data_IF_062159041318
#
_entry.id   IF_062159041318
#
_cell.length_a   1.000
_cell.length_b   1.000
_cell.length_c   1.000
_cell.angle_alpha   90.00
_cell.angle_beta   90.00
_cell.angle_gamma   90.00
#
_symmetry.space_group_name_H-M   'P 1'
#
loop_
_entity.id
_entity.type
_entity.pdbx_description
1 polymer ?
#
# COMPACT_ATOMS: atom_id res chain seq x y z
N UNK A 1 -10.89 36.30 23.11
CA UNK A 1 -9.87 34.70 24.14
C UNK A 1 -10.54 33.95 23.49
N UNK A 2 -9.50 33.02 22.43
CA UNK A 2 -9.91 31.95 21.58
C UNK A 2 -9.85 30.48 22.66
N UNK A 3 -10.92 29.49 22.57
CA UNK A 3 -11.02 29.03 23.65
C UNK A 3 -9.94 27.44 22.95
N UNK A 4 -9.33 27.16 24.70
CA UNK A 4 -8.30 25.82 24.56
C UNK A 4 -9.49 24.68 25.05
N UNK A 5 -9.22 24.28 23.58
CA UNK A 5 -9.67 22.89 23.40
C UNK A 5 -9.41 22.58 21.99
N UNK A 6 -8.26 21.36 21.96
CA UNK A 6 -7.49 20.64 20.61
C UNK A 6 -6.02 20.41 21.26
N UNK A 7 -5.99 19.45 22.28
CA UNK A 7 -4.90 18.99 22.64
C UNK A 7 -4.88 17.55 23.15
N UNK A 8 -6.24 16.97 23.50
CA UNK A 8 -6.23 15.78 24.14
C UNK A 8 -6.79 14.43 23.14
N UNK A 9 -7.76 15.09 22.12
CA UNK A 9 -8.43 14.21 20.87
C UNK A 9 -6.72 13.86 20.02
N UNK A 10 -6.04 14.33 19.97
CA UNK A 10 -4.75 14.37 19.11
C UNK A 10 -4.37 12.64 19.74
N UNK A 11 -4.14 13.28 20.99
CA UNK A 11 -3.14 11.53 21.55
C UNK A 11 -3.36 9.99 21.41
N UNK A 12 -4.60 10.12 20.62
CA UNK A 12 -4.91 8.68 20.71
C UNK A 12 -4.73 7.91 19.68
N UNK A 13 -4.71 8.39 18.43
CA UNK A 13 -4.97 7.77 16.83
C UNK A 13 -3.63 7.61 16.57
N UNK A 14 -2.68 7.58 16.69
CA UNK A 14 -1.09 7.32 16.72
C UNK A 14 -0.90 5.77 16.51
N UNK A 15 -1.24 4.89 16.75
CA UNK A 15 -0.96 3.24 16.36
C UNK A 15 0.19 2.97 15.45
N UNK A 16 1.12 4.21 14.82
CA UNK A 16 1.04 3.97 13.85
C UNK A 16 2.47 4.33 13.50
N UNK A 17 3.16 4.12 12.81
CA UNK A 17 4.99 4.23 12.37
C UNK A 17 5.51 5.82 11.89
N UNK A 18 4.03 6.16 11.13
CA UNK A 18 4.23 7.56 10.94
C UNK A 18 4.00 8.69 12.19
N UNK A 19 2.88 8.09 12.26
CA UNK A 19 2.29 8.81 14.14
C UNK A 19 3.17 8.21 14.93
N UNK A 20 4.22 7.00 14.83
CA UNK A 20 5.58 7.41 15.89
C UNK A 20 6.35 8.64 15.40
N UNK A 21 6.62 8.57 14.08
CA UNK A 21 7.39 9.39 13.54
C UNK A 21 7.50 10.84 14.06
N UNK A 22 6.00 11.20 13.89
CA UNK A 22 5.60 12.63 14.30
C UNK A 22 5.92 12.90 16.39
N UNK A 23 5.32 11.88 16.44
CA UNK A 23 5.72 12.06 18.23
C UNK A 23 6.77 11.91 18.23
N UNK A 24 8.15 11.92 18.10
CA UNK A 24 9.65 12.40 18.44
C UNK A 24 9.55 13.48 17.99
N UNK A 25 8.93 14.52 16.99
CA UNK A 25 9.51 15.96 16.92
C UNK A 25 10.26 16.18 15.31
N UNK A 26 10.59 14.40 15.01
CA UNK A 26 11.46 14.64 13.33
C UNK A 26 10.83 15.34 12.57
N UNK A 27 9.60 15.85 12.76
CA UNK A 27 9.15 16.95 11.46
C UNK A 27 9.13 17.89 11.24
N UNK A 28 9.83 18.50 10.08
CA UNK A 28 9.85 19.73 9.75
C UNK A 28 8.11 20.32 9.38
N UNK A 29 7.73 21.61 9.53
CA UNK A 29 6.70 22.53 9.21
C UNK A 29 5.84 21.83 7.77
N UNK A 30 6.87 21.71 6.78
CA UNK A 30 6.07 21.15 5.06
C UNK A 30 5.58 19.72 5.74
N UNK A 31 6.41 18.64 6.07
CA UNK A 31 6.36 17.13 6.36
C UNK A 31 5.07 17.41 7.62
N UNK A 32 4.91 18.13 8.36
CA UNK A 32 3.94 17.64 8.90
C UNK A 32 2.67 17.93 8.12
N UNK A 33 2.68 19.63 7.60
CA UNK A 33 1.51 19.26 6.72
C UNK A 33 0.70 18.52 5.08
N UNK A 34 2.27 18.06 4.85
CA UNK A 34 2.33 16.86 4.11
C UNK A 34 1.32 15.82 4.85
N UNK A 35 2.42 15.13 6.29
CA UNK A 35 1.32 14.09 6.64
C UNK A 35 -0.02 14.56 7.16
N UNK A 36 -0.31 15.61 7.71
CA UNK A 36 -1.67 15.94 7.83
C UNK A 36 -2.79 15.87 6.68
N UNK A 37 -2.24 16.45 5.82
CA UNK A 37 -3.15 16.02 4.05
C UNK A 37 -3.31 14.69 3.68
N UNK A 38 -2.24 13.92 3.74
CA UNK A 38 -2.52 12.52 3.32
C UNK A 38 -2.99 11.40 4.41
N UNK A 39 -2.89 11.83 5.75
CA UNK A 39 -3.39 11.30 6.57
C UNK A 39 -3.97 9.64 6.37
N UNK A 40 -5.26 10.12 5.85
CA UNK A 40 -6.30 8.77 5.27
C UNK A 40 -5.56 7.78 4.57
N UNK A 41 -5.01 8.54 3.53
CA UNK A 41 -3.71 7.35 3.02
C UNK A 41 -2.66 6.80 3.20
N UNK A 42 -2.52 7.04 4.30
CA UNK A 42 -1.29 6.41 5.00
C UNK A 42 -1.64 5.82 6.17
N UNK A 43 -2.84 5.97 6.65
CA UNK A 43 -3.85 5.54 7.37
C UNK A 43 -4.43 4.28 6.71
N UNK A 44 -4.53 3.99 5.64
CA UNK A 44 -5.31 2.96 4.77
C UNK A 44 -4.23 2.50 4.13
N UNK A 45 -3.20 2.51 4.04
CA UNK A 45 -2.38 1.85 3.68
C UNK A 45 -1.49 0.76 4.94
N UNK A 46 -1.70 1.79 6.27
CA UNK A 46 -1.04 0.79 7.53
C UNK A 46 -1.92 -0.15 8.20
N UNK A 47 -3.55 -0.13 7.64
CA UNK A 47 -4.51 -0.77 8.16
C UNK A 47 -5.29 -1.73 7.75
N UNK A 48 -4.88 -1.54 6.05
CA UNK A 48 -5.60 -2.59 5.46
C UNK A 48 -5.31 -4.24 5.72
N UNK A 49 -6.35 -5.36 5.94
CA UNK A 49 -5.87 -6.34 6.38
C UNK A 49 -4.76 -7.14 5.36
N UNK A 50 -4.19 -7.64 6.67
CA UNK A 50 -2.98 -8.44 5.43
C UNK A 50 -3.18 -10.03 5.54
N UNK A 51 -4.16 -10.47 5.59
CA UNK A 51 -4.40 -11.89 5.21
C UNK A 51 -3.92 -12.46 4.46
N UNK A 52 -3.62 -11.79 2.75
CA UNK A 52 -2.53 -12.01 1.87
C UNK A 52 -2.03 -10.69 1.60
N UNK A 53 -0.32 -11.05 0.99
CA UNK A 53 -0.01 -9.79 0.84
C UNK A 53 -0.38 -9.07 -0.41
N UNK A 54 -0.96 -9.83 -1.14
CA UNK A 54 -1.34 -8.99 -2.39
C UNK A 54 -1.53 -7.37 -2.80
N UNK A 55 -2.18 -7.02 -1.67
CA UNK A 55 -2.60 -5.28 -1.73
C UNK A 55 -1.52 -4.78 -1.45
N UNK A 56 -0.24 -4.93 -0.88
CA UNK A 56 1.15 -4.53 -0.39
C UNK A 56 1.71 -4.56 -1.80
N UNK A 57 1.87 -6.12 -2.75
CA UNK A 57 2.25 -6.58 -3.56
C UNK A 57 2.08 -5.42 -4.65
N UNK A 58 0.86 -5.17 -4.86
CA UNK A 58 0.32 -4.31 -5.64
C UNK A 58 1.01 -2.74 -5.79
N UNK A 59 0.47 -2.41 -4.67
CA UNK A 59 1.52 -0.82 -3.81
C UNK A 59 2.67 -0.43 -4.46
N UNK A 60 3.30 -2.12 -3.45
CA UNK A 60 4.56 -2.21 -4.49
C UNK A 60 5.27 -2.07 -6.00
N UNK A 61 4.20 -3.00 -6.59
CA UNK A 61 4.50 -2.85 -8.10
C UNK A 61 4.40 -1.05 -8.29
N UNK A 62 3.68 -0.66 -8.09
CA UNK A 62 3.21 0.80 -8.52
C UNK A 62 3.92 1.86 -8.28
N UNK A 63 4.76 1.35 -6.51
CA UNK A 63 5.89 1.98 -6.04
C UNK A 63 7.36 2.13 -7.36
N UNK A 64 7.29 0.70 -7.56
CA UNK A 64 8.41 0.84 -8.30
C UNK A 64 8.87 1.74 -9.94
N UNK A 65 7.84 2.06 -9.98
CA UNK A 65 7.59 3.19 -10.77
C UNK A 65 8.20 4.63 -10.85
N UNK A 66 8.56 4.48 -9.93
CA UNK A 66 9.20 5.70 -9.09
C UNK A 66 8.61 7.03 -8.31
N UNK A 67 8.64 8.01 -7.93
CA UNK A 67 8.02 9.08 -6.97
C UNK A 67 7.00 10.26 -8.08
N UNK A 68 7.54 10.22 -9.47
CA UNK A 68 6.64 10.62 -10.22
C UNK A 68 5.66 9.88 -11.05
N UNK A 69 5.30 8.68 -10.90
CA UNK A 69 4.31 8.35 -11.31
C UNK A 69 3.73 7.23 -10.56
N UNK A 70 4.04 7.06 -9.58
CA UNK A 70 4.16 5.89 -9.02
C UNK A 70 2.21 5.32 -8.88
N UNK A 71 1.80 6.99 -8.69
CA UNK A 71 0.31 7.04 -7.94
C UNK A 71 -0.74 6.25 -9.37
N UNK A 72 0.40 6.89 -10.68
CA UNK A 72 -0.64 6.58 -11.97
C UNK A 72 -1.41 5.17 -11.98
N UNK A 73 -2.69 5.73 -12.73
CA UNK A 73 -3.41 4.21 -13.03
C UNK A 73 -2.17 3.25 -13.58
N UNK A 74 -2.73 1.83 -12.99
CA UNK A 74 -2.18 0.59 -14.11
C UNK A 74 -3.01 -0.32 -13.69
N UNK A 75 -2.94 -1.19 -15.02
CA UNK A 75 -3.59 -2.36 -15.17
C UNK A 75 -3.10 -3.76 -14.50
N UNK A 76 -3.98 -4.90 -14.38
CA UNK A 76 -2.94 -5.99 -13.75
C UNK A 76 -1.94 -7.16 -14.83
N UNK A 77 -2.17 -6.83 -15.99
CA UNK A 77 -1.37 -7.21 -17.25
C UNK A 77 0.08 -6.23 -17.26
N UNK A 78 0.16 -5.00 -16.87
CA UNK A 78 1.20 -4.21 -16.32
C UNK A 78 2.12 -4.70 -15.33
N UNK A 79 1.57 -5.03 -14.16
CA UNK A 79 2.71 -5.57 -13.04
C UNK A 79 2.50 -7.07 -12.85
N UNK A 80 2.25 -7.80 -13.49
CA UNK A 80 1.80 -9.07 -13.96
C UNK A 80 3.31 -10.09 -13.37
N UNK A 81 3.88 -9.51 -14.06
CA UNK A 81 5.37 -10.70 -14.19
C UNK A 81 6.14 -9.93 -12.38
N UNK A 82 5.98 -8.52 -12.05
CA UNK A 82 6.48 -8.00 -11.05
C UNK A 82 5.81 -8.87 -9.94
N UNK A 83 4.53 -9.14 -9.73
CA UNK A 83 3.35 -9.62 -8.96
C UNK A 83 3.77 -10.71 -8.41
N UNK A 84 3.82 -11.84 -9.29
CA UNK A 84 4.24 -12.81 -9.70
C UNK A 84 5.92 -13.31 -9.40
N UNK A 85 6.76 -12.47 -9.35
CA UNK A 85 8.03 -12.55 -9.11
C UNK A 85 8.49 -12.82 -7.94
N UNK A 86 7.29 -11.64 -7.48
CA UNK A 86 7.66 -11.02 -5.70
C UNK A 86 7.02 -11.78 -4.88
N UNK A 87 6.27 -12.84 -5.08
CA UNK A 87 4.97 -13.75 -4.31
C UNK A 87 6.64 -15.20 -4.97
N UNK A 88 7.02 -15.62 -5.45
CA UNK A 88 7.76 -16.62 -5.88
C UNK A 88 8.99 -16.77 -6.00
N UNK A 89 9.96 -15.96 -5.42
CA UNK A 89 11.55 -15.23 -6.24
C UNK A 89 11.96 -15.82 -4.72
N UNK A 90 11.32 -16.06 -3.34
CA UNK A 90 11.81 -16.40 -1.82
C UNK A 90 11.04 -17.47 -1.47
N UNK A 91 11.66 -18.53 -1.01
CA UNK A 91 10.69 -20.05 -1.08
C UNK A 91 10.14 -19.55 0.72
N UNK A 92 10.32 -18.31 1.37
CA UNK A 92 9.48 -18.14 2.90
C UNK A 92 8.62 -17.37 2.03
N UNK A 93 8.31 -16.53 1.44
CA UNK A 93 7.24 -15.76 0.81
C UNK A 93 6.36 -16.50 -0.08
N UNK A 94 6.66 -17.82 -0.50
CA UNK A 94 5.82 -18.16 -1.36
C UNK A 94 4.96 -19.26 -0.06
N UNK A 95 5.67 -20.15 1.07
CA UNK A 95 5.21 -20.22 1.66
C UNK A 95 4.50 -20.07 2.68
N UNK A 96 4.25 -18.26 3.07
CA UNK A 96 3.55 -17.54 3.33
C UNK A 96 2.14 -17.96 2.46
N UNK A 97 2.56 -17.22 1.56
CA UNK A 97 1.14 -17.09 0.64
C UNK A 97 0.40 -18.55 -0.20
N UNK A 98 1.00 -19.70 -0.75
CA UNK A 98 0.54 -20.77 -0.85
C UNK A 98 0.19 -21.61 0.22
N UNK A 99 -0.89 -21.34 1.07
CA UNK A 99 -0.91 -22.42 2.37
C UNK A 99 -2.35 -22.71 2.13
N UNK A 100 -2.99 -22.17 1.18
CA UNK A 100 -4.50 -22.78 0.64
C UNK A 100 -4.05 -23.58 -0.43
N UNK A 101 -4.88 -24.60 -0.77
CA UNK A 101 -4.47 -25.52 -1.88
C UNK A 101 -4.62 -24.58 -3.54
N UNK A 102 -5.32 -23.73 -3.23
CA UNK A 102 -5.73 -22.82 -4.68
C UNK A 102 -4.72 -22.34 -5.15
N UNK A 103 -4.61 -21.25 -3.64
CA UNK A 103 -2.91 -20.43 -4.10
C UNK A 103 -1.74 -21.35 -4.83
N UNK A 104 -1.27 -22.47 -3.97
CA UNK A 104 -0.53 -23.25 -4.09
C UNK A 104 -0.58 -23.63 -5.68
N UNK A 105 -1.63 -24.44 -6.26
CA UNK A 105 -1.82 -24.20 -8.15
C UNK A 105 -1.49 -23.22 -8.67
N UNK A 106 -1.97 -22.24 -8.28
CA UNK A 106 -1.68 -20.80 -8.94
C UNK A 106 -0.50 -20.27 -8.93
N UNK A 107 0.71 -20.82 -8.11
CA UNK A 107 1.55 -19.73 -8.01
C UNK A 107 2.73 -21.03 -8.72
N UNK A 108 2.29 -22.10 -8.49
CA UNK A 108 3.38 -23.28 -9.03
C UNK A 108 3.73 -23.14 -10.14
N UNK A 109 3.23 -22.56 -11.27
CA UNK A 109 3.99 -22.09 -12.46
C UNK A 109 3.33 -20.75 -13.34
N UNK A 110 4.38 -19.95 -14.09
CA UNK A 110 3.79 -18.67 -14.28
C UNK A 110 2.61 -19.09 -15.09
N UNK A 111 1.84 -18.40 -15.43
CA UNK A 111 0.21 -18.11 -16.19
C UNK A 111 -0.29 -16.78 -16.15
N UNK A 112 0.56 -15.78 -17.06
CA UNK A 112 0.09 -14.83 -17.34
C UNK A 112 -1.26 -14.27 -17.07
N UNK A 113 -2.25 -15.30 -17.74
CA UNK A 113 -3.57 -15.13 -17.93
C UNK A 113 -4.50 -15.24 -16.15
N UNK A 114 -3.95 -16.44 -15.84
CA UNK A 114 -4.62 -16.74 -14.28
C UNK A 114 -4.06 -15.47 -13.31
N UNK A 115 -2.74 -15.40 -13.52
CA UNK A 115 -2.18 -13.65 -12.14
C UNK A 115 -2.67 -12.62 -12.60
N UNK A 116 -2.73 -11.59 -14.01
CA UNK A 116 -3.65 -11.19 -14.43
C UNK A 116 -4.83 -11.33 -13.66
N UNK A 117 -5.86 -12.68 -13.61
CA UNK A 117 -6.93 -12.22 -13.50
C UNK A 117 -6.91 -12.87 -11.46
N UNK A 118 -5.92 -13.00 -10.88
CA UNK A 118 -5.73 -12.95 -9.86
C UNK A 118 -5.95 -11.63 -9.30
N UNK A 119 -4.81 -10.67 -9.62
CA UNK A 119 -4.82 -9.33 -9.61
C UNK A 119 -5.95 -8.34 -9.59
N UNK A 120 -6.64 -8.45 -10.70
CA UNK A 120 -8.06 -8.04 -10.95
C UNK A 120 -9.05 -8.06 -9.93
N UNK A 121 -9.22 -9.39 -9.50
CA UNK A 121 -10.18 -9.58 -8.78
C UNK A 121 -9.73 -9.38 -7.03
N UNK A 122 -8.52 -9.65 -6.76
CA UNK A 122 -7.89 -9.07 -5.75
C UNK A 122 -6.10 -9.61 -5.76
N UNK A 123 -5.53 -8.11 -5.80
CA UNK A 123 -6.44 -7.28 -4.66
C UNK A 123 -7.03 -5.92 -5.39
N UNK A 124 -7.39 -5.47 -7.00
CA UNK A 124 -7.87 -4.86 -7.21
C UNK A 124 -9.26 -4.26 -7.18
N UNK A 125 -9.84 -5.37 -7.03
CA UNK A 125 -11.58 -5.53 -6.69
C UNK A 125 -12.19 -4.96 -4.88
N UNK A 126 -11.02 -6.02 -4.49
CA UNK A 126 -10.86 -5.86 -3.23
C UNK A 126 -10.61 -4.72 -2.25
N UNK A 127 -9.56 -3.73 -3.06
CA UNK A 127 -9.05 -2.71 -1.93
C UNK A 127 -10.08 -1.49 -2.79
N UNK A 128 -10.41 -1.38 -3.75
CA UNK A 128 -11.80 -0.67 -3.91
C UNK A 128 -12.57 -0.39 -3.24
N UNK A 129 -13.12 -1.99 -3.22
CA UNK A 129 -14.49 -1.75 -2.25
C UNK A 129 -14.42 -1.93 -0.21
N UNK A 130 -12.92 -1.74 -0.20
CA UNK A 130 -12.72 -1.48 1.32
C UNK A 130 -11.96 0.19 1.44
N UNK A 131 -11.79 1.05 0.56
CA UNK A 131 -10.57 1.64 0.83
C UNK A 131 -11.37 3.19 1.29
N UNK A 132 -12.87 3.34 1.29
CA UNK A 132 -13.73 4.47 1.43
C UNK A 132 -13.34 5.45 0.02
N UNK A 133 -13.09 4.65 -1.26
CA UNK A 133 -13.10 6.02 -2.35
C UNK A 133 -11.69 6.69 -2.28
N UNK A 134 -10.38 6.02 -1.75
CA UNK A 134 -9.00 6.47 -1.99
C UNK A 134 -8.51 5.84 -2.82
N UNK A 135 -8.73 4.76 -3.17
CA UNK A 135 -8.57 3.77 -4.70
C UNK A 135 -10.00 3.60 -5.49
N UNK A 136 -9.77 3.59 -6.80
CA UNK A 136 -10.71 3.15 -7.66
C UNK A 136 -10.61 1.95 -8.74
N UNK A 137 -11.51 1.15 -9.05
CA UNK A 137 -11.03 0.30 -10.31
C UNK A 137 -12.08 0.94 -11.17
N UNK A 138 -11.99 1.24 -12.40
CA UNK A 138 -12.10 2.20 -14.05
C UNK A 138 -11.86 1.02 -14.94
N UNK A 139 -12.64 0.72 -15.63
CA UNK A 139 -12.22 0.13 -17.40
C UNK A 139 -11.15 -0.47 -17.36
N UNK A 140 -10.85 -1.29 -16.13
CA UNK A 140 -9.71 -2.45 -16.01
C UNK A 140 -8.20 -2.21 -15.60
N UNK A 141 -8.85 -0.37 -15.31
CA UNK A 141 -7.31 0.30 -14.40
C UNK A 141 -7.37 0.77 -13.30
N UNK A 142 -6.81 0.01 -12.20
CA UNK A 142 -6.35 0.40 -10.93
C UNK A 142 -6.15 1.81 -10.76
N UNK A 143 -6.81 2.92 -10.00
CA UNK A 143 -6.42 4.25 -9.54
C UNK A 143 -6.15 4.76 -7.75
N UNK A 144 -4.47 4.86 -7.68
CA UNK A 144 -4.76 5.68 -6.55
C UNK A 144 -5.49 7.09 -6.51
N UNK A 145 -6.30 7.73 -5.48
CA UNK A 145 -7.05 8.87 -5.79
C UNK A 145 -6.17 9.81 -4.85
N UNK A 146 -4.99 10.40 -5.38
CA UNK A 146 -4.01 10.95 -4.40
C UNK A 146 -4.08 12.50 -5.53
N UNK A 147 -4.11 13.50 -4.99
CA UNK A 147 -3.73 14.72 -5.37
C UNK A 147 -2.34 15.92 -5.12
N UNK A 148 -0.99 14.89 -5.72
CA UNK A 148 0.24 15.73 -5.58
C UNK A 148 0.57 16.48 -6.03
N UNK A 149 1.09 17.84 -4.85
CA UNK A 149 1.56 18.69 -5.95
C UNK A 149 2.82 18.27 -5.69
N UNK A 150 3.60 18.94 -6.89
CA UNK A 150 5.19 18.81 -7.30
C UNK A 150 6.36 18.51 -6.01
N UNK A 151 6.22 19.36 -5.03
CA UNK A 151 7.13 19.68 -3.41
C UNK A 151 6.32 18.31 -2.84
N UNK A 152 5.46 17.59 -2.48
CA UNK A 152 4.73 16.67 -2.03
C UNK A 152 5.47 15.17 -2.30
N UNK A 153 5.78 15.34 -3.39
CA UNK A 153 5.81 13.75 -4.48
C UNK A 153 6.51 13.03 -3.94
N UNK A 154 8.00 13.39 -3.54
CA UNK A 154 8.75 12.80 -3.38
C UNK A 154 8.64 12.61 -1.97
N UNK A 155 8.17 12.95 -0.79
CA UNK A 155 8.02 12.81 0.21
C UNK A 155 6.48 12.09 1.10
N UNK A 156 5.43 11.94 0.19
CA UNK A 156 4.39 10.86 -0.11
C UNK A 156 5.07 9.35 -0.62
N UNK A 157 5.89 9.62 -1.75
CA UNK A 157 6.30 8.26 -2.38
C UNK A 157 6.74 7.71 -1.17
N UNK A 158 7.97 8.47 -0.61
CA UNK A 158 8.61 7.44 0.10
C UNK A 158 8.38 7.09 1.62
N UNK A 159 7.29 8.13 2.10
CA UNK A 159 6.43 6.98 3.57
C UNK A 159 5.56 6.33 3.07
N UNK A 160 4.93 6.44 1.65
CA UNK A 160 4.00 5.52 1.46
C UNK A 160 5.20 4.17 1.27
N UNK A 161 6.43 3.96 0.60
CA UNK A 161 7.42 3.14 0.37
C UNK A 161 7.50 2.41 1.49
N UNK A 162 8.01 3.06 2.48
CA UNK A 162 8.14 2.69 3.65
C UNK A 162 7.40 1.82 4.32
N UNK A 163 6.11 2.47 4.59
CA UNK A 163 4.97 1.66 5.12
C UNK A 163 5.01 0.11 4.63
N UNK A 164 4.77 0.36 3.07
CA UNK A 164 4.56 -0.55 2.32
C UNK A 164 5.91 -1.93 2.46
N UNK A 165 6.55 -1.52 2.49
CA UNK A 165 7.84 -2.34 3.01
C UNK A 165 8.32 -2.91 4.56
N UNK A 166 7.76 -2.02 4.50
CA UNK A 166 7.61 -2.20 6.47
C UNK A 166 6.75 -3.52 6.55
N UNK A 167 5.10 -3.15 6.42
CA UNK A 167 4.22 -4.15 6.43
C UNK A 167 4.56 -5.71 5.65
N UNK A 168 4.91 -5.56 4.31
CA UNK A 168 5.41 -6.70 3.63
C UNK A 168 6.20 -7.86 4.87
N UNK A 169 7.62 -7.11 5.09
CA UNK A 169 8.72 -7.77 5.80
C UNK A 169 8.01 -8.02 7.32
N UNK A 170 7.48 -7.31 8.26
CA UNK A 170 6.24 -7.75 9.12
C UNK A 170 5.96 -9.16 8.62
N UNK A 171 4.97 -8.97 8.15
CA UNK A 171 3.55 -10.05 7.60
C UNK A 171 4.99 -11.21 7.24
N UNK A 172 5.93 -11.48 6.35
CA UNK A 172 6.45 -12.20 5.77
C UNK A 172 7.52 -13.20 7.16
N UNK A 173 7.71 -12.45 8.19
CA UNK A 173 8.60 -12.62 9.26
C UNK A 173 7.98 -13.49 9.83
N UNK A 174 6.81 -13.22 10.48
CA UNK A 174 5.79 -13.90 11.01
C UNK A 174 5.35 -14.90 10.47
N UNK A 175 6.06 -15.48 9.58
CA UNK A 175 4.87 -16.62 8.98
C UNK A 175 5.62 -17.88 8.37
#
# INVERSE_FOLDING_TARGET
>A
MYSGGDGTVYRQEFGSYLGFLYRVNEFTEEEAEIFWKYKEWFGEVEKTAMNKSYKMVLLLAMLERGPLSWEQPVQAREIVRFFYDYLTAESYRLRAEARDRQTKQLLSQYDEERIARLIREMPMDKWSGSSKGLVAVEREHFSIKLELLPHEREKVFEWTRQICEFRLHHYFERR
#
